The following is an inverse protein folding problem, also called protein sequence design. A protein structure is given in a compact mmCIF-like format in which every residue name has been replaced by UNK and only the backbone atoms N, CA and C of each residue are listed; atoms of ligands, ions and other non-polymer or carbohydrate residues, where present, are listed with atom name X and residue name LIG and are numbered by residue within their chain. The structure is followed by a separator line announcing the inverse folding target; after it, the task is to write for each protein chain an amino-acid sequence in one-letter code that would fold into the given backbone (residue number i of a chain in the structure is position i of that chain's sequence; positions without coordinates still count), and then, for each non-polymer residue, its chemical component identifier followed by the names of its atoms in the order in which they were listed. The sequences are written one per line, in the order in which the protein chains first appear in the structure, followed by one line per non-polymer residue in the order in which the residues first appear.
data_IF_133310006549
#
_entry.id   IF_133310006549
#
_cell.length_a   1.000
_cell.length_b   1.000
_cell.length_c   1.000
_cell.angle_alpha   90.00
_cell.angle_beta   90.00
_cell.angle_gamma   90.00
#
_symmetry.space_group_name_H-M   'P 1'
#
loop_
_entity.id
_entity.type
_entity.pdbx_description
1 polymer ?
#
# COMPACT_ATOMS: atom_id res chain seq x y z
N UNK A 1 -10.31 17.85 -7.27
CA UNK A 1 -8.38 17.37 -7.16
C UNK A 1 -8.59 16.45 -6.37
N UNK A 2 -7.21 15.90 -6.72
CA UNK A 2 -6.43 15.13 -5.91
C UNK A 2 -6.19 15.14 -4.56
N UNK A 3 -6.11 14.52 -3.57
CA UNK A 3 -5.62 14.77 -2.16
C UNK A 3 -4.34 14.61 -2.45
N UNK A 4 -4.16 13.63 -2.96
CA UNK A 4 -2.72 12.88 -3.00
C UNK A 4 -2.50 12.89 -4.30
N UNK A 5 -1.44 14.04 -4.95
CA UNK A 5 -0.76 13.51 -6.09
C UNK A 5 0.80 13.53 -6.07
N UNK A 6 1.19 12.40 -6.68
CA UNK A 6 2.29 11.46 -6.83
C UNK A 6 2.91 11.44 -8.24
N UNK A 7 4.09 12.28 -8.69
CA UNK A 7 4.37 12.09 -10.09
C UNK A 7 6.11 12.03 -9.90
N UNK A 8 6.83 11.30 -11.07
CA UNK A 8 7.93 10.64 -11.34
C UNK A 8 8.18 10.03 -9.79
N UNK A 9 8.11 9.59 -9.07
CA UNK A 9 8.77 9.44 -7.76
C UNK A 9 9.91 8.01 -8.00
N UNK A 10 11.24 8.75 -7.61
CA UNK A 10 12.51 7.46 -7.42
C UNK A 10 13.05 7.64 -6.65
N UNK A 11 13.39 6.11 -5.86
CA UNK A 11 13.53 5.69 -4.95
C UNK A 11 14.67 4.71 -4.83
N UNK A 12 15.62 4.97 -4.22
CA UNK A 12 16.97 3.85 -4.70
C UNK A 12 17.47 3.83 -3.55
N UNK A 13 17.97 2.46 -3.17
CA UNK A 13 19.18 2.26 -2.10
C UNK A 13 20.36 1.98 -2.16
N UNK A 14 21.42 2.47 -1.95
CA UNK A 14 22.78 2.21 -2.27
C UNK A 14 23.46 1.30 -0.80
N UNK A 15 23.65 0.59 -1.49
CA UNK A 15 23.93 -0.63 -0.93
C UNK A 15 25.50 -1.07 -1.33
N UNK A 16 26.37 -1.96 -0.30
CA UNK A 16 27.83 -2.56 -0.59
C UNK A 16 27.35 -3.02 -1.96
N UNK A 17 26.85 -3.68 -2.06
CA UNK A 17 26.36 -4.54 -3.16
C UNK A 17 25.92 -4.26 -4.35
N UNK A 18 25.94 -2.61 -4.64
CA UNK A 18 24.91 -2.31 -5.81
C UNK A 18 24.13 -0.44 -5.27
N UNK A 19 23.33 -0.40 -6.08
CA UNK A 19 22.44 0.60 -6.60
C UNK A 19 21.15 -0.42 -6.52
N UNK A 20 20.03 -0.79 -5.72
CA UNK A 20 18.91 -0.93 -6.01
C UNK A 20 17.84 -0.34 -6.29
N UNK A 21 17.56 -0.61 -7.31
CA UNK A 21 16.26 0.71 -7.65
C UNK A 21 14.30 0.37 -7.76
N UNK A 22 14.34 0.22 -6.55
CA UNK A 22 13.05 0.15 -5.13
C UNK A 22 11.90 0.82 -6.27
N UNK A 23 12.15 2.04 -6.83
CA UNK A 23 10.86 2.83 -7.32
C UNK A 23 11.35 3.49 -8.21
N UNK A 24 11.16 3.41 -9.40
CA UNK A 24 11.86 3.89 -10.58
C UNK A 24 10.61 4.75 -11.65
N UNK A 25 10.44 6.01 -11.83
CA UNK A 25 9.16 6.69 -11.63
C UNK A 25 7.87 6.17 -11.94
N UNK A 26 7.17 6.32 -10.68
CA UNK A 26 5.98 6.16 -10.60
C UNK A 26 5.62 7.34 -10.37
N UNK A 27 4.10 7.54 -11.22
CA UNK A 27 3.21 8.33 -11.12
C UNK A 27 1.57 8.00 -10.76
N UNK A 28 1.15 8.36 -9.71
CA UNK A 28 -0.49 8.19 -9.43
C UNK A 28 -1.30 9.44 -8.51
N UNK A 29 -2.44 9.02 -8.42
CA UNK A 29 -3.17 9.94 -7.60
C UNK A 29 -4.13 9.79 -6.97
N UNK A 30 -4.94 9.75 -6.03
CA UNK A 30 -5.89 9.48 -4.99
C UNK A 30 -6.77 10.86 -4.79
N UNK A 31 -8.29 10.65 -4.96
CA UNK A 31 -9.41 11.31 -4.45
C UNK A 31 -9.42 11.71 -3.25
N UNK A 32 -10.31 12.49 -2.52
CA UNK A 32 -10.86 12.30 -1.57
C UNK A 32 -11.44 11.37 -0.99
N UNK A 33 -12.13 10.52 -0.14
CA UNK A 33 -13.16 9.62 -0.06
C UNK A 33 -12.76 8.26 -1.05
N UNK A 34 -11.48 8.02 -1.52
CA UNK A 34 -11.52 7.46 -2.80
C UNK A 34 -10.17 6.49 -1.85
N UNK A 35 -10.48 5.03 -2.50
CA UNK A 35 -9.87 3.72 -2.07
C UNK A 35 -8.67 3.81 -3.54
N UNK A 36 -7.42 3.54 -2.98
CA UNK A 36 -6.90 3.05 -3.99
C UNK A 36 -5.98 1.81 -3.77
N UNK A 37 -6.37 1.11 -4.31
CA UNK A 37 -5.53 0.01 -4.43
C UNK A 37 -3.53 -0.06 -5.35
N UNK A 38 -2.60 -0.99 -4.29
CA UNK A 38 -1.49 -1.18 -4.99
C UNK A 38 -1.21 -2.45 -4.86
N UNK A 39 -0.86 -2.87 -6.00
CA UNK A 39 -0.85 -4.88 -6.22
C UNK A 39 0.85 -4.95 -6.88
N UNK A 40 0.75 -6.26 -6.66
CA UNK A 40 2.22 -6.92 -7.17
C UNK A 40 2.60 -7.92 -6.29
N UNK A 41 3.82 -8.57 -6.63
CA UNK A 41 4.20 -9.30 -5.80
C UNK A 41 5.24 -8.48 -4.88
N UNK A 42 5.88 -9.51 -3.58
CA UNK A 42 6.79 -9.13 -2.93
C UNK A 42 8.14 -8.54 -3.50
N UNK A 43 8.52 -7.56 -2.99
CA UNK A 43 9.83 -6.59 -3.88
C UNK A 43 9.42 -5.58 -4.98
N UNK A 44 8.16 -5.48 -5.44
CA UNK A 44 7.77 -5.14 -6.54
C UNK A 44 7.80 -3.36 -6.45
N UNK A 45 8.29 -2.70 -4.78
CA UNK A 45 8.69 -1.82 -4.45
C UNK A 45 7.59 -0.91 -3.64
N UNK A 46 5.98 -1.70 -3.76
CA UNK A 46 4.74 -1.27 -3.14
C UNK A 46 4.66 -0.22 -1.49
N UNK A 47 5.57 -1.30 -0.80
CA UNK A 47 5.70 -0.19 0.23
C UNK A 47 6.56 0.97 0.63
N UNK A 48 7.65 0.41 -0.13
CA UNK A 48 8.91 2.07 -0.60
C UNK A 48 8.30 2.95 -1.21
N UNK A 49 7.35 2.81 -1.99
CA UNK A 49 6.11 4.00 -2.52
C UNK A 49 6.39 4.50 -1.63
N UNK A 50 4.96 4.27 -0.60
CA UNK A 50 4.07 4.84 0.39
C UNK A 50 5.47 5.66 1.80
N UNK A 51 6.59 4.56 1.72
CA UNK A 51 7.32 4.80 2.96
C UNK A 51 7.65 6.53 2.15
N UNK A 52 8.39 6.26 1.10
CA UNK A 52 8.85 7.86 0.36
C UNK A 52 8.09 8.92 0.79
N UNK A 53 6.61 8.55 0.47
CA UNK A 53 5.37 9.68 0.93
C UNK A 53 5.56 10.45 2.01
N UNK A 54 5.76 9.72 3.11
CA UNK A 54 5.64 9.54 4.96
C UNK A 54 7.02 10.41 5.04
N UNK A 55 8.27 10.28 4.06
CA UNK A 55 9.82 10.00 4.54
C UNK A 55 10.42 9.06 6.00
N UNK A 56 9.51 7.99 5.59
CA UNK A 56 10.15 6.72 6.50
C UNK A 56 11.37 5.94 5.92
N UNK A 57 11.85 6.65 4.56
CA UNK A 57 12.57 5.55 4.04
C UNK A 57 13.81 6.12 4.98
N UNK A 58 14.57 5.28 5.50
CA UNK A 58 16.08 5.12 6.20
C UNK A 58 17.14 5.81 5.02
N UNK A 59 17.71 6.93 5.91
CA UNK A 59 18.79 7.51 5.20
C UNK A 59 20.42 7.84 6.16
N UNK A 60 21.26 7.31 5.88
CA UNK A 60 21.58 5.83 4.37
C UNK A 60 21.10 4.62 5.11
N UNK A 61 20.50 3.92 3.92
CA UNK A 61 21.30 3.68 2.52
C UNK A 61 20.14 4.48 1.56
N UNK A 62 19.03 4.30 1.80
CA UNK A 62 17.59 4.58 1.11
C UNK A 62 17.98 6.37 0.51
N UNK A 63 17.69 6.99 -0.39
CA UNK A 63 17.27 8.17 -1.02
C UNK A 63 16.58 8.22 -2.13
N UNK A 64 15.65 9.56 -2.33
CA UNK A 64 14.63 9.50 -2.87
C UNK A 64 15.34 10.78 -4.29
N UNK A 65 15.28 9.82 -5.32
CA UNK A 65 16.35 10.90 -6.26
C UNK A 65 15.55 11.84 -6.94
N UNK A 66 14.39 12.12 -7.32
CA UNK A 66 13.34 12.28 -7.84
C UNK A 66 11.78 12.25 -7.77
N UNK A 67 10.89 13.35 -8.14
CA UNK A 67 9.68 13.10 -8.24
C UNK A 67 9.03 14.56 -7.58
N UNK A 68 7.69 14.56 -7.05
CA UNK A 68 7.14 14.99 -6.35
C UNK A 68 5.89 14.25 -5.86
N UNK A 69 5.26 14.43 -4.47
CA UNK A 69 4.36 14.17 -4.08
C UNK A 69 3.41 15.55 -3.15
N UNK A 70 2.47 15.69 -3.92
CA UNK A 70 1.90 17.10 -3.65
C UNK A 70 0.56 16.53 -3.01
N UNK A 71 0.38 16.74 -1.31
CA UNK A 71 -0.88 16.41 -0.11
C UNK A 71 -1.65 17.78 -0.17
N UNK A 72 -2.56 17.81 -0.42
CA UNK A 72 -3.39 19.22 -0.61
C UNK A 72 -2.95 20.29 -0.55
N UNK A 73 -1.99 20.38 -1.81
CA UNK A 73 -1.34 22.02 -1.61
C UNK A 73 0.35 21.39 -0.97
N UNK A 74 0.84 20.58 -0.71
CA UNK A 74 2.11 21.02 0.24
C UNK A 74 2.64 19.43 -0.42
N UNK A 75 3.88 19.80 -0.96
CA UNK A 75 4.81 18.65 -1.60
C UNK A 75 5.46 17.96 -0.41
N UNK A 76 4.77 16.69 0.14
CA UNK A 76 5.79 16.05 0.97
C UNK A 76 7.49 15.78 1.03
N UNK A 77 7.89 15.34 0.01
CA UNK A 77 9.34 15.20 -0.12
C UNK A 77 10.05 16.24 -0.25
N UNK A 78 9.80 17.62 0.15
CA UNK A 78 10.73 18.85 0.28
C UNK A 78 10.06 19.54 1.46
N UNK A 79 9.44 18.94 2.08
CA UNK A 79 8.45 19.58 3.34
C UNK A 79 9.52 19.32 4.34
N UNK A 80 9.74 20.39 4.80
CA UNK A 80 10.85 20.33 6.81
C UNK A 80 10.59 18.93 7.25
N UNK A 81 11.17 18.37 8.04
CA UNK A 81 11.43 17.11 8.94
C UNK A 81 10.26 18.00 10.40
N UNK A 82 10.56 19.01 10.57
CA UNK A 82 9.01 19.44 11.58
C UNK A 82 7.87 19.53 11.36
N UNK A 83 7.18 20.44 9.92
CA UNK A 83 6.35 20.44 9.14
C UNK A 83 5.79 18.94 9.05
N UNK A 84 6.30 17.72 8.36
CA UNK A 84 6.28 16.77 7.98
C UNK A 84 6.07 15.94 9.19
N UNK A 85 6.67 16.16 10.35
CA UNK A 85 6.04 15.35 11.80
C UNK A 85 3.95 16.10 11.99
N UNK A 86 4.26 17.35 12.24
CA UNK A 86 2.74 17.33 11.66
C UNK A 86 1.41 16.89 11.31
N UNK A 87 2.11 16.44 9.72
CA UNK A 87 1.50 16.11 9.04
C UNK A 87 1.30 14.61 9.38
N UNK A 88 2.07 13.56 9.43
CA UNK A 88 1.75 12.13 9.91
C UNK A 88 1.52 12.22 11.56
N UNK A 89 0.58 11.51 11.79
CA UNK A 89 -0.52 10.96 12.67
C UNK A 89 -1.58 11.93 12.61
N UNK A 90 -1.77 13.07 12.46
CA UNK A 90 -3.00 14.05 11.98
C UNK A 90 -3.99 13.97 10.53
N UNK A 91 -2.91 14.18 10.11
CA UNK A 91 -3.46 14.17 8.50
C UNK A 91 -3.03 13.04 7.86
N UNK A 92 -1.98 12.56 7.51
CA UNK A 92 -1.84 11.01 6.89
C UNK A 92 -1.42 10.24 8.00
N UNK A 93 -2.00 8.88 8.32
CA UNK A 93 -1.89 7.93 8.90
C UNK A 93 -1.68 6.97 8.80
N UNK A 94 -0.63 5.39 9.16
CA UNK A 94 -0.52 4.88 8.41
C UNK A 94 -0.35 3.33 8.99
N UNK A 95 -0.94 1.88 8.67
CA UNK A 95 -0.62 0.95 9.32
C UNK A 95 0.27 0.40 9.11
N UNK A 96 1.18 -0.43 9.67
CA UNK A 96 2.58 -0.88 9.02
C UNK A 96 2.33 -2.39 8.97
N UNK A 97 3.04 -3.37 8.06
CA UNK A 97 2.83 -4.61 7.67
C UNK A 97 3.29 -5.36 9.11
N UNK A 98 4.06 -5.33 9.76
CA UNK A 98 4.72 -5.51 11.24
C UNK A 98 3.98 -5.22 12.33
N UNK A 99 2.91 -5.91 12.87
CA UNK A 99 2.61 -5.41 14.31
C UNK A 99 3.45 -5.75 15.34
N UNK A 100 4.67 -6.47 15.31
CA UNK A 100 5.63 -6.81 16.46
C UNK A 100 6.60 -5.83 16.28
N UNK A 101 7.24 -5.19 15.47
CA UNK A 101 8.00 -3.87 15.88
C UNK A 101 7.38 -2.40 15.08
N UNK A 102 5.88 -2.17 15.31
CA UNK A 102 5.31 -0.88 15.42
C UNK A 102 4.74 -0.78 16.94
N UNK A 103 4.65 -1.82 18.00
CA UNK A 103 3.97 -1.03 19.22
C UNK A 103 6.00 -1.38 19.72
N UNK A 104 5.58 -0.30 20.66
CA UNK A 104 6.72 0.07 21.89
C UNK A 104 6.60 -1.11 22.37
N UNK A 105 7.71 -2.18 22.86
CA UNK A 105 7.07 -2.86 23.88
C UNK A 105 7.35 -2.69 25.68
N UNK A 106 8.38 -1.62 25.61
CA UNK A 106 8.13 -0.92 27.03
C UNK A 106 7.25 0.21 27.51
N UNK A 107 6.09 -0.16 26.91
CA UNK A 107 5.28 1.21 26.90
C UNK A 107 4.29 0.13 27.02
N UNK A 108 3.05 0.93 27.96
CA UNK A 108 1.60 0.38 27.94
C UNK A 108 1.02 0.87 26.70
N UNK A 109 -0.26 0.12 26.16
CA UNK A 109 -0.75 0.34 25.33
C UNK A 109 -1.89 1.78 25.57
N UNK A 110 -2.02 1.86 26.86
CA UNK A 110 -2.81 3.43 27.27
C UNK A 110 -2.15 4.52 27.17
N UNK A 111 -0.62 4.50 27.13
CA UNK A 111 0.07 5.26 26.59
C UNK A 111 0.32 5.68 24.95
N UNK A 112 0.23 4.32 24.28
CA UNK A 112 0.91 4.53 23.30
C UNK A 112 -0.51 5.30 22.13
N UNK A 113 -1.93 4.73 22.59
CA UNK A 113 -2.79 5.16 22.28
C UNK A 113 -3.16 6.68 22.40
N UNK A 114 -2.86 7.27 23.41
CA UNK A 114 -3.06 8.49 24.01
C UNK A 114 -2.35 9.88 23.25
N UNK A 115 -0.82 9.15 22.81
CA UNK A 115 0.23 9.82 22.52
C UNK A 115 -0.41 10.97 21.08
N UNK A 116 -0.85 10.15 20.43
CA UNK A 116 -1.57 10.67 19.36
C UNK A 116 -2.18 11.92 19.42
N UNK A 117 -3.33 11.59 20.40
CA UNK A 117 -4.23 12.65 20.76
C UNK A 117 -4.05 13.77 21.72
N UNK A 118 -2.90 13.88 22.33
CA UNK A 118 -2.07 14.67 23.19
C UNK A 118 -1.32 15.42 22.23
N UNK A 119 -0.58 15.16 21.68
CA UNK A 119 0.61 15.36 21.03
C UNK A 119 -0.49 16.49 19.68
N UNK A 120 -1.51 15.82 18.82
CA UNK A 120 -1.94 16.44 18.10
C UNK A 120 -3.59 16.78 17.86
N UNK A 121 -4.41 16.41 18.80
CA UNK A 121 -5.48 17.02 19.01
C UNK A 121 -5.52 18.07 20.50
N UNK A 122 -4.19 17.68 21.63
CA UNK A 122 -4.65 18.53 22.52
C UNK A 122 -4.95 17.89 23.79
N UNK A 123 -5.78 16.63 23.93
CA UNK A 123 -6.61 15.47 24.37
C UNK A 123 -6.01 15.21 25.06
N UNK A 124 -5.71 15.37 26.38
CA UNK A 124 -5.17 14.96 27.65
C UNK A 124 -5.62 14.12 28.63
N UNK A 125 -5.40 13.11 29.53
CA UNK A 125 -5.79 12.73 30.57
C UNK A 125 -7.18 11.69 30.65
N UNK A 126 -8.14 11.79 31.53
CA UNK A 126 -9.37 10.65 31.68
C UNK A 126 -10.04 11.12 29.78
N UNK A 127 -9.52 11.90 29.58
CA UNK A 127 -10.53 11.95 28.17
C UNK A 127 -9.87 11.45 26.72
N UNK A 128 -8.29 11.39 26.89
CA UNK A 128 -7.53 10.77 25.88
C UNK A 128 -8.02 9.39 26.52
N UNK A 129 -7.34 8.81 27.54
CA UNK A 129 -7.74 7.46 28.05
C UNK A 129 -9.39 7.13 27.54
N UNK A 130 -10.67 7.48 27.54
CA UNK A 130 -11.84 6.99 26.98
C UNK A 130 -11.60 6.99 25.46
N UNK A 131 -11.07 7.86 24.61
CA UNK A 131 -10.92 7.54 23.54
C UNK A 131 -9.94 6.88 22.79
N UNK A 132 -8.77 5.88 23.65
CA UNK A 132 -8.23 5.18 23.61
C UNK A 132 -9.14 3.57 24.25
N UNK A 133 -10.11 3.20 24.96
CA UNK A 133 -10.37 2.23 25.40
C UNK A 133 -11.71 2.00 23.77
N UNK A 134 -12.92 3.39 23.53
CA UNK A 134 -13.42 2.95 22.70
C UNK A 134 -12.64 2.80 21.60
N UNK A 135 -11.41 3.11 20.90
CA UNK A 135 -10.65 2.86 20.01
C UNK A 135 -10.22 1.04 19.97
N UNK A 136 -10.04 0.86 21.36
CA UNK A 136 -9.61 -0.47 21.31
C UNK A 136 -10.91 -1.66 21.64
N UNK A 137 -12.24 -0.81 21.75
CA UNK A 137 -13.38 -1.62 21.53
C UNK A 137 -13.68 -1.94 20.01
N UNK A 138 -13.67 -0.72 19.19
CA UNK A 138 -14.21 -1.19 17.78
C UNK A 138 -13.03 -1.62 17.29
N UNK A 139 -12.12 -1.90 17.46
CA UNK A 139 -11.32 -3.11 16.58
C UNK A 139 -11.45 -4.70 16.69
N UNK A 140 -12.29 -4.45 17.75
CA UNK A 140 -12.57 -6.02 18.65
C UNK A 140 -11.98 -6.52 19.59
N UNK A 141 -10.81 -5.43 20.42
CA UNK A 141 -10.60 -5.72 21.47
C UNK A 141 -11.60 -5.97 22.51
N UNK A 142 -11.55 -7.41 22.75
CA UNK A 142 -12.21 -7.67 24.19
C UNK A 142 -12.05 -6.86 25.59
N UNK A 143 -12.87 -6.38 26.79
CA UNK A 143 -12.57 -6.14 27.84
C UNK A 143 -11.20 -5.33 27.43
N UNK A 144 -11.90 -3.98 26.99
CA UNK A 144 -10.51 -2.83 26.51
C UNK A 144 -10.63 -2.23 27.26
N UNK A 145 -11.13 -2.07 28.76
CA UNK A 145 -11.19 -1.17 29.74
C UNK A 145 -10.11 -1.98 30.79
N UNK A 146 -10.18 -2.97 30.96
CA UNK A 146 -8.58 -4.26 31.42
C UNK A 146 -7.60 -4.05 30.15
N UNK A 147 -7.92 -4.06 29.33
CA UNK A 147 -6.83 -3.93 28.40
C UNK A 147 -6.02 -3.30 28.16
N UNK A 148 -6.37 -1.75 28.55
CA UNK A 148 -5.93 -0.89 28.06
C UNK A 148 -4.18 -0.41 28.91
N UNK A 149 -4.32 -1.27 29.95
CA UNK A 149 -2.93 -0.80 30.56
C UNK A 149 -2.35 -2.11 30.62
N UNK A 150 -2.24 -3.09 29.68
CA UNK A 150 -1.21 -4.13 29.26
C UNK A 150 -0.06 -3.64 28.73
N UNK A 151 1.20 -4.38 28.41
CA UNK A 151 1.97 -4.00 27.33
C UNK A 151 1.91 -5.13 26.55
N UNK A 152 2.32 -4.53 25.23
CA UNK A 152 2.32 -5.68 23.77
C UNK A 152 2.70 -7.08 23.82
N UNK A 153 3.70 -7.61 25.01
CA UNK A 153 3.71 -8.91 24.52
C UNK A 153 2.44 -9.56 25.49
N UNK A 154 1.86 -8.54 26.35
CA UNK A 154 0.40 -9.54 26.68
C UNK A 154 -0.45 -9.86 25.48
N UNK A 155 -0.29 -9.47 25.00
CA UNK A 155 -1.41 -9.51 23.27
C UNK A 155 -0.83 -10.30 22.79
N UNK A 156 -1.80 -11.33 21.94
CA UNK A 156 -1.49 -12.01 20.53
C UNK A 156 -0.48 -11.12 19.46
N UNK A 157 -0.53 -11.94 18.56
CA UNK A 157 -0.22 -11.58 17.08
C UNK A 157 -1.26 -10.62 16.09
N UNK A 158 -2.71 -11.21 16.39
CA UNK A 158 -3.82 -10.38 15.97
C UNK A 158 -4.08 -9.64 17.05
N UNK A 159 -3.38 -9.48 17.84
CA UNK A 159 -4.49 -8.23 18.92
C UNK A 159 -3.46 -7.02 19.12
N UNK A 160 -2.37 -7.61 18.98
CA UNK A 160 -1.33 -6.35 18.43
C UNK A 160 -1.90 -5.37 17.61
N UNK A 161 -2.28 -6.20 16.16
CA UNK A 161 -2.28 -6.23 14.60
C UNK A 161 -3.87 -4.82 15.15
N UNK A 162 -4.70 -5.16 15.82
CA UNK A 162 -5.78 -4.87 15.79
C UNK A 162 -5.79 -3.44 16.97
N UNK A 163 -4.49 -3.09 17.63
CA UNK A 163 -4.21 -2.38 18.52
C UNK A 163 -3.65 -1.34 17.73
N UNK A 164 -2.55 -1.72 16.52
CA UNK A 164 -1.92 -0.78 15.40
C UNK A 164 -2.85 -0.31 14.69
N UNK A 165 -4.20 -0.70 14.21
CA UNK A 165 -5.23 -0.28 13.69
C UNK A 165 -5.69 0.65 14.14
N UNK A 166 -5.94 0.37 15.43
CA UNK A 166 -6.93 1.40 16.69
C UNK A 166 -5.86 2.81 16.71
N UNK A 167 -4.67 3.15 16.60
CA UNK A 167 -3.54 4.06 16.81
C UNK A 167 -3.81 4.40 15.38
N UNK A 168 -3.78 3.95 14.43
CA UNK A 168 -3.67 4.97 13.24
C UNK A 168 -5.51 5.21 12.54
N UNK A 169 -6.06 4.85 13.53
CA UNK A 169 -7.36 5.74 13.05
C UNK A 169 -7.97 6.59 14.54
N UNK A 170 -7.24 6.26 15.69
CA UNK A 170 -8.01 7.10 16.75
C UNK A 170 -7.90 8.63 16.50
N UNK A 171 -7.46 9.36 15.17
CA UNK A 171 -7.01 10.54 14.64
C UNK A 171 -8.02 10.14 13.56
N UNK A 172 -8.39 11.53 13.30
CA UNK A 172 -9.25 11.88 12.24
C UNK A 172 -8.21 12.73 11.05
N UNK A 173 -7.82 11.24 10.41
CA UNK A 173 -6.86 11.65 9.33
C UNK A 173 -7.67 11.64 7.55
N UNK A 174 -7.18 12.78 6.96
CA UNK A 174 -7.17 12.88 5.57
C UNK A 174 -6.60 11.69 4.70
N UNK A 175 -5.61 11.02 5.18
CA UNK A 175 -5.48 10.03 4.29
C UNK A 175 -5.14 8.73 4.86
N UNK A 176 -5.11 7.62 4.81
CA UNK A 176 -4.78 6.25 5.38
C UNK A 176 -4.19 5.52 4.59
N UNK A 177 -2.78 4.98 5.39
CA UNK A 177 -2.42 4.21 4.35
C UNK A 177 -2.04 2.83 4.79
N UNK A 178 -2.38 1.89 4.25
CA UNK A 178 -2.26 0.35 5.08
C UNK A 178 -1.63 -0.36 4.19
N UNK A 179 -0.49 -0.89 4.65
CA UNK A 179 0.58 -1.66 3.97
C UNK A 179 0.58 -2.95 4.51
N UNK A 180 -0.29 -3.84 4.09
CA UNK A 180 -1.01 -5.11 4.28
C UNK A 180 -1.77 -5.63 5.61
N UNK A 181 -2.44 -4.45 5.83
CA UNK A 181 -3.33 -4.67 7.14
C UNK A 181 -3.76 -5.57 7.49
N UNK A 182 -3.65 -6.96 7.24
CA UNK A 182 -4.76 -8.04 7.54
C UNK A 182 -3.56 -9.09 7.48
N UNK A 183 -2.72 -9.29 7.15
CA UNK A 183 -1.31 -10.50 6.79
C UNK A 183 -1.49 -11.30 7.64
N UNK A 184 -1.54 -10.97 8.85
CA UNK A 184 -1.58 -11.53 10.36
C UNK A 184 -2.51 -11.95 11.14
N UNK A 185 -3.69 -11.50 10.37
CA UNK A 185 -5.22 -12.04 10.87
C UNK A 185 -5.91 -13.35 10.14
N UNK A 186 -7.16 -13.73 10.81
CA UNK A 186 -7.29 -14.76 10.11
C UNK A 186 -9.07 -14.20 9.19
N UNK A 187 -9.49 -14.56 8.85
CA UNK A 187 -10.14 -14.12 7.66
C UNK A 187 -11.53 -13.69 7.99
N UNK A 188 -11.89 -14.22 9.77
CA UNK A 188 -13.06 -13.55 9.91
C UNK A 188 -12.73 -12.07 10.74
N UNK A 189 -11.45 -11.99 11.15
CA UNK A 189 -11.05 -10.31 11.92
C UNK A 189 -10.53 -9.31 10.60
N UNK A 190 -9.87 -10.10 9.20
CA UNK A 190 -9.67 -9.45 7.88
C UNK A 190 -10.44 -9.23 7.86
N UNK A 191 -12.01 -9.08 7.56
CA UNK A 191 -13.18 -8.73 7.51
C UNK A 191 -13.71 -7.71 8.14
N UNK A 192 -13.54 -8.14 9.28
CA UNK A 192 -14.28 -6.84 10.55
C UNK A 192 -13.00 -5.58 10.33
N UNK A 193 -12.15 -5.87 10.25
CA UNK A 193 -10.94 -4.96 10.23
C UNK A 193 -11.35 -3.97 8.24
N UNK A 194 -11.31 -4.33 7.75
CA UNK A 194 -11.65 -4.00 6.29
C UNK A 194 -12.87 -3.22 6.44
N UNK A 195 -14.06 -3.84 6.94
CA UNK A 195 -14.96 -3.26 7.07
C UNK A 195 -14.93 -2.06 7.76
N UNK A 196 -14.22 -2.05 8.57
CA UNK A 196 -14.14 -0.57 9.97
C UNK A 196 -12.92 0.36 9.40
N UNK A 197 -12.66 -0.06 8.06
CA UNK A 197 -11.84 1.27 7.86
C UNK A 197 -13.10 1.76 6.91
N UNK A 198 -13.20 1.09 5.94
CA UNK A 198 -14.72 1.25 5.06
C UNK A 198 -15.60 1.93 5.77
N UNK A 199 -16.40 1.90 7.02
CA UNK A 199 -16.91 2.93 7.50
C UNK A 199 -16.56 4.05 8.02
N UNK A 200 -14.87 3.90 8.69
CA UNK A 200 -14.14 5.36 8.94
C UNK A 200 -14.19 6.18 7.49
N UNK A 201 -13.92 5.45 6.60
CA UNK A 201 -13.34 6.67 5.29
C UNK A 201 -14.96 6.83 4.97
N UNK A 202 -15.86 6.55 4.69
CA UNK A 202 -17.07 7.22 4.43
C UNK A 202 -17.65 8.07 5.78
N UNK A 203 -17.49 8.03 6.80
CA UNK A 203 -17.86 8.80 7.85
C UNK A 203 -16.57 10.17 7.73
N UNK A 204 -15.45 10.48 7.65
CA UNK A 204 -15.00 11.49 7.71
C UNK A 204 -14.36 11.34 5.75
N UNK A 205 -14.55 11.10 5.20
CA UNK A 205 -14.39 11.22 3.76
C UNK A 205 -12.86 11.39 3.78
N UNK A 206 -12.38 9.84 4.04
CA UNK A 206 -10.52 9.83 4.14
C UNK A 206 -10.66 8.98 3.20
N UNK A 207 -9.54 9.64 2.75
CA UNK A 207 -8.58 8.37 1.35
C UNK A 207 -7.50 7.31 1.81
N UNK A 208 -8.06 6.18 1.16
CA UNK A 208 -6.96 5.26 1.29
C UNK A 208 -6.28 4.52 0.68
N UNK A 209 -5.21 4.10 0.83
CA UNK A 209 -4.09 3.75 -0.35
C UNK A 209 -3.75 2.41 0.33
N UNK A 210 -4.42 1.47 0.06
CA UNK A 210 -4.61 -0.33 0.32
C UNK A 210 -3.40 -1.27 -0.28
N UNK A 211 -2.01 -1.35 0.44
CA UNK A 211 -0.83 -2.05 -0.41
C UNK A 211 -1.48 -3.58 0.10
N UNK A 212 -1.51 -4.77 -0.78
CA UNK A 212 -1.78 -5.96 -0.67
C UNK A 212 -1.29 -6.95 -2.03
N UNK A 213 -1.14 -8.16 -1.42
CA UNK A 213 -1.47 -9.26 -2.49
C UNK A 213 -2.53 -9.96 -2.61
N UNK A 214 -3.34 -9.60 -1.94
CA UNK A 214 -5.25 -10.43 -2.31
C UNK A 214 -5.53 -9.70 -3.03
N UNK A 215 -5.73 -10.00 -3.47
CA UNK A 215 -6.59 -9.47 -5.35
C UNK A 215 -8.01 -9.40 -4.61
N UNK A 216 -8.38 -10.44 -4.04
CA UNK A 216 -10.08 -10.28 -3.68
C UNK A 216 -9.99 -9.38 -2.66
N UNK A 217 -9.50 -9.03 -1.60
CA UNK A 217 -9.43 -7.82 -0.65
C UNK A 217 -10.00 -6.29 -2.19
N UNK A 218 -8.83 -6.33 -2.58
CA UNK A 218 -8.75 -5.43 -3.64
C UNK A 218 -9.87 -5.22 -4.32
N UNK A 219 -10.57 -6.21 -5.15
CA UNK A 219 -11.64 -6.41 -5.77
C UNK A 219 -12.81 -5.77 -5.11
N UNK A 220 -12.75 -6.01 -3.74
CA UNK A 220 -14.52 -5.79 -2.59
C UNK A 220 -14.20 -4.20 -2.14
N UNK A 221 -12.51 -3.68 -2.44
CA UNK A 221 -12.89 -2.54 -1.44
C UNK A 221 -12.36 -1.43 -2.25
N UNK A 222 -11.51 -1.82 -3.51
CA UNK A 222 -11.06 -0.34 -4.27
C UNK A 222 -11.69 -0.01 -5.19
N UNK A 223 -11.97 1.43 -5.10
CA UNK A 223 -12.21 2.24 -6.25
C UNK A 223 -11.20 1.96 -7.89
N UNK A 224 -9.90 1.90 -7.37
CA UNK A 224 -8.88 2.31 -8.45
C UNK A 224 -7.90 1.48 -7.95
N UNK A 225 -7.11 0.53 -9.07
CA UNK A 225 -6.07 -0.46 -8.87
C UNK A 225 -4.71 -0.09 -9.57
N UNK A 226 -3.62 0.24 -8.99
CA UNK A 226 -2.14 0.43 -9.54
C UNK A 226 -1.02 -1.22 -9.48
N UNK A 227 -1.07 -1.80 -10.04
CA UNK A 227 -0.01 -2.55 -10.64
C UNK A 227 1.24 -2.15 -10.52
N UNK A 228 1.97 -2.55 -9.42
CA UNK A 228 3.39 -2.75 -9.29
C UNK A 228 4.49 -4.11 -9.85
N UNK A 229 5.50 -4.05 -10.83
CA UNK A 229 6.24 -4.63 -10.82
C UNK A 229 7.60 -4.40 -11.00
N UNK A 230 8.78 -4.69 -10.75
CA UNK A 230 9.82 -4.47 -10.78
C UNK A 230 10.36 -2.82 -10.32
N UNK A 231 9.64 -2.36 -9.28
CA UNK A 231 9.69 -1.09 -9.06
C UNK A 231 9.09 0.16 -9.80
N UNK A 232 8.15 -0.41 -10.81
CA UNK A 232 7.67 0.57 -11.74
C UNK A 232 5.85 0.21 -11.36
N UNK A 233 5.37 1.30 -12.14
CA UNK A 233 4.07 0.89 -12.78
C UNK A 233 3.47 0.13 -13.81
N UNK A 234 2.43 -0.96 -13.82
CA UNK A 234 2.85 -1.65 -14.82
C UNK A 234 1.32 -1.43 -15.43
N UNK A 235 0.23 -1.31 -15.01
CA UNK A 235 -1.27 -1.26 -15.22
C UNK A 235 -2.13 -0.45 -14.31
N UNK A 236 -2.67 0.32 -14.61
CA UNK A 236 -3.88 1.58 -14.03
C UNK A 236 -5.12 1.61 -14.35
N UNK A 237 -6.01 0.95 -13.41
CA UNK A 237 -7.31 1.25 -13.75
C UNK A 237 -8.47 1.12 -12.34
N UNK A 238 -9.77 1.49 -12.91
CA UNK A 238 -10.55 1.56 -12.21
C UNK A 238 -10.77 0.32 -12.08
N UNK A 239 -11.08 -0.24 -10.51
CA UNK A 239 -11.11 -2.03 -10.07
C UNK A 239 -12.11 -3.05 -11.03
N UNK A 240 -13.33 -2.45 -11.11
CA UNK A 240 -14.32 -3.36 -12.27
C UNK A 240 -13.34 -3.47 -13.71
N UNK A 241 -12.58 -2.32 -14.00
CA UNK A 241 -12.01 -2.27 -15.96
C UNK A 241 -10.29 -3.03 -15.68
N UNK A 242 -10.40 -3.08 -14.21
CA UNK A 242 -8.50 -4.01 -14.37
C UNK A 242 -9.05 -5.47 -14.16
N UNK A 243 -10.18 -5.73 -13.94
CA UNK A 243 -10.65 -7.10 -13.16
C UNK A 243 -10.83 -7.96 -14.25
N UNK A 244 -11.71 -7.15 -15.19
CA UNK A 244 -12.45 -7.80 -16.33
C UNK A 244 -11.81 -7.58 -17.71
N UNK A 245 -10.84 -6.45 -17.55
CA UNK A 245 -10.23 -6.19 -19.28
C UNK A 245 -8.77 -6.14 -18.67
N UNK A 246 -8.13 -6.74 -18.12
CA UNK A 246 -6.59 -6.83 -17.45
C UNK A 246 -5.68 -6.65 -19.13
N UNK A 247 -4.89 -5.80 -19.27
CA UNK A 247 -3.99 -6.11 -20.32
C UNK A 247 -2.73 -6.55 -20.43
N UNK A 248 -1.92 -5.69 -19.68
CA UNK A 248 -0.43 -6.42 -19.46
C UNK A 248 -0.20 -7.82 -19.20
N UNK A 249 0.28 -8.35 -20.01
CA UNK A 249 0.75 -9.93 -19.41
C UNK A 249 0.45 -10.18 -17.86
N UNK A 250 1.86 -9.49 -17.44
CA UNK A 250 1.54 -9.48 -15.73
C UNK A 250 0.35 -10.19 -14.99
N UNK A 251 -0.20 -8.17 -15.30
CA UNK A 251 -1.77 -8.40 -14.16
C UNK A 251 -2.56 -9.59 -14.86
N UNK A 252 -2.54 -10.11 -16.25
CA UNK A 252 -3.51 -11.02 -16.67
C UNK A 252 -2.82 -12.73 -15.83
N UNK A 253 -1.40 -12.30 -15.46
CA UNK A 253 -0.67 -13.54 -15.01
C UNK A 253 -1.24 -13.68 -13.21
N UNK A 254 -1.21 -12.19 -12.53
CA UNK A 254 -1.44 -11.98 -11.32
C UNK A 254 -3.15 -12.73 -11.14
N UNK A 255 -3.94 -12.15 -11.99
CA UNK A 255 -5.60 -12.32 -11.78
C UNK A 255 -5.67 -14.07 -12.33
N UNK A 256 -5.19 -14.68 -12.98
CA UNK A 256 -4.99 -16.29 -13.37
C UNK A 256 -4.37 -17.09 -11.79
N UNK A 257 -3.57 -16.02 -10.84
CA UNK A 257 -3.28 -16.70 -9.79
C UNK A 257 -4.36 -16.85 -8.79
N UNK A 258 -5.18 -16.31 -8.72
CA UNK A 258 -6.54 -16.06 -7.86
C UNK A 258 -7.08 -17.56 -7.45
N UNK A 259 -6.77 -18.05 -6.77
CA UNK A 259 -7.72 -19.27 -6.53
C UNK A 259 -9.24 -19.34 -6.34
N UNK A 260 -10.21 -18.60 -6.56
CA UNK A 260 -11.51 -18.54 -6.70
C UNK A 260 -11.67 -18.41 -8.00
N UNK A 261 -11.01 -18.16 -9.12
CA UNK A 261 -10.86 -18.72 -10.30
C UNK A 261 -11.01 -19.53 -11.24
N UNK A 262 -10.50 -20.60 -9.87
CA UNK A 262 -10.39 -21.87 -10.83
C UNK A 262 -11.11 -22.61 -10.34
N UNK A 263 -11.85 -23.79 -10.97
CA UNK A 263 -12.60 -25.09 -10.73
C UNK A 263 -11.78 -25.95 -9.85
N UNK A 264 -12.55 -26.33 -8.79
CA UNK A 264 -12.39 -27.25 -7.89
C UNK A 264 -11.19 -28.50 -7.91
N UNK A 265 -9.96 -28.61 -7.98
CA UNK A 265 -9.50 -29.59 -8.17
C UNK A 265 -8.37 -29.48 -9.70
N UNK A 266 -8.41 -28.17 -9.99
CA UNK A 266 -7.52 -27.45 -11.11
C UNK A 266 -6.12 -27.14 -10.53
N UNK A 267 -5.24 -27.38 -10.94
CA UNK A 267 -3.97 -26.45 -10.24
C UNK A 267 -3.93 -25.29 -10.99
N UNK A 268 -3.33 -24.41 -9.58
CA UNK A 268 -3.25 -22.92 -9.84
C UNK A 268 -2.18 -22.89 -10.77
N UNK A 269 -2.62 -21.63 -10.99
CA UNK A 269 -1.58 -20.77 -12.32
C UNK A 269 -0.43 -20.48 -11.35
N UNK A 270 1.05 -20.85 -11.64
CA UNK A 270 1.53 -19.65 -11.32
C UNK A 270 2.59 -18.92 -11.66
N UNK A 271 2.79 -17.59 -11.64
CA UNK A 271 3.87 -17.30 -12.55
C UNK A 271 5.21 -18.02 -12.70
N UNK A 272 5.60 -18.33 -13.73
CA UNK A 272 6.88 -18.83 -13.55
C UNK A 272 8.06 -17.65 -13.22
N UNK A 273 9.39 -18.76 -12.99
CA UNK A 273 10.47 -17.91 -12.31
C UNK A 273 10.46 -16.86 -11.20
N UNK A 274 11.53 -15.71 -11.44
CA UNK A 274 11.72 -15.03 -10.37
C UNK A 274 11.41 -13.59 -10.43
N UNK A 275 10.90 -12.32 -9.92
CA UNK A 275 11.51 -10.88 -10.39
C UNK A 275 12.68 -10.90 -10.14
N UNK A 276 13.29 -9.71 -11.82
CA UNK A 276 14.18 -9.34 -11.75
C UNK A 276 14.96 -8.63 -10.40
N UNK A 277 16.20 -8.90 -10.47
CA UNK A 277 17.11 -8.03 -9.60
C UNK A 277 16.98 -6.84 -9.80
N UNK A 278 16.39 -5.85 -8.58
CA UNK A 278 16.68 -4.71 -8.97
C UNK A 278 17.44 -3.65 -8.51
N UNK A 279 18.79 -4.41 -8.19
CA UNK A 279 20.58 -4.08 -8.18
C UNK A 279 20.86 -4.02 -9.90
N UNK A 280 20.41 -4.76 -10.61
CA UNK A 280 20.38 -5.07 -11.94
C UNK A 280 19.22 -4.99 -12.88
N UNK A 281 18.70 -4.20 -12.74
CA UNK A 281 17.21 -4.27 -13.36
C UNK A 281 17.53 -4.64 -14.89
N UNK A 282 16.54 -4.95 -16.01
CA UNK A 282 16.30 -5.24 -16.98
C UNK A 282 16.25 -3.78 -18.02
N UNK A 283 17.39 -3.86 -18.92
CA UNK A 283 17.12 -2.18 -19.31
C UNK A 283 15.32 -1.92 -20.33
N UNK A 284 14.90 -2.61 -20.73
CA UNK A 284 13.85 -2.90 -21.41
C UNK A 284 12.80 -3.58 -20.44
N UNK A 285 12.16 -4.44 -21.01
CA UNK A 285 10.53 -4.60 -20.47
C UNK A 285 10.90 -5.70 -19.36
N UNK A 286 10.53 -5.46 -17.78
CA UNK A 286 11.12 -6.04 -17.03
C UNK A 286 10.44 -7.77 -16.85
N UNK A 287 9.33 -7.88 -17.20
CA UNK A 287 8.39 -8.55 -17.26
C UNK A 287 8.79 -10.06 -18.22
N UNK A 288 9.77 -9.60 -19.34
CA UNK A 288 9.94 -10.13 -20.46
C UNK A 288 10.32 -11.89 -20.35
N UNK A 289 11.33 -12.05 -18.93
CA UNK A 289 11.55 -13.57 -19.25
C UNK A 289 10.70 -14.30 -18.17
N UNK A 290 9.30 -13.90 -17.78
CA UNK A 290 8.38 -14.38 -17.39
C UNK A 290 7.41 -14.04 -17.96
N UNK A 291 7.22 -13.72 -19.37
CA UNK A 291 5.94 -13.47 -20.13
C UNK A 291 5.42 -14.53 -20.54
N UNK A 292 4.62 -15.31 -19.91
CA UNK A 292 4.11 -16.41 -20.94
C UNK A 292 2.63 -16.50 -21.48
N UNK A 293 2.18 -15.26 -21.14
CA UNK A 293 0.58 -15.06 -21.50
C UNK A 293 0.72 -13.99 -22.77
N UNK A 294 1.80 -13.00 -23.27
CA UNK A 294 2.09 -12.49 -24.14
C UNK A 294 3.07 -13.38 -25.44
N UNK A 295 3.06 -12.32 -26.17
CA UNK A 295 4.66 -12.79 -27.35
C UNK A 295 5.89 -12.24 -26.30
N UNK A 296 6.86 -12.94 -25.86
CA UNK A 296 8.11 -12.42 -25.30
C UNK A 296 8.74 -11.83 -26.65
N UNK A 297 9.11 -12.21 -27.86
CA UNK A 297 10.02 -12.00 -28.90
C UNK A 297 9.42 -10.22 -29.43
N UNK A 298 8.21 -9.88 -28.80
CA UNK A 298 8.37 -8.45 -29.18
C UNK A 298 7.97 -7.53 -28.28
N UNK A 299 8.74 -7.93 -27.04
CA UNK A 299 9.22 -7.38 -25.74
C UNK A 299 10.39 -5.98 -26.30
N UNK A 300 9.59 -4.78 -25.95
CA UNK A 300 10.71 -3.86 -25.95
C UNK A 300 12.11 -4.24 -24.62
N UNK A 301 13.70 -4.26 -25.32
CA UNK A 301 14.74 -4.70 -24.80
C UNK A 301 15.82 -3.81 -24.05
N UNK A 302 15.27 -2.52 -25.11
CA UNK A 302 16.81 -1.89 -25.10
C UNK A 302 16.42 -0.31 -24.44
N UNK A 303 14.90 0.03 -23.78
CA UNK A 303 14.29 0.72 -22.98
C UNK A 303 13.51 0.59 -22.16
N UNK A 304 13.13 1.13 -20.65
CA UNK A 304 11.68 0.21 -20.55
C UNK A 304 10.10 1.20 -20.97
N UNK A 305 9.25 0.16 -21.29
CA UNK A 305 8.36 0.64 -21.52
C UNK A 305 8.04 1.72 -21.09
N UNK A 306 6.48 2.62 -22.17
CA UNK A 306 6.70 3.73 -21.69
C UNK A 306 5.00 3.26 -21.11
N UNK A 307 4.54 4.15 -19.98
CA UNK A 307 3.38 3.68 -19.20
C UNK A 307 2.48 4.79 -19.82
N UNK A 308 1.54 4.65 -20.15
CA UNK A 308 0.40 5.82 -21.08
C UNK A 308 -0.90 5.22 -21.18
N UNK A 309 -1.73 6.23 -21.20
CA UNK A 309 -2.79 5.61 -21.48
C UNK A 309 -3.43 4.72 -22.91
N UNK A 310 -4.03 3.33 -22.44
CA UNK A 310 -4.05 2.67 -23.58
C UNK A 310 -5.53 2.55 -23.95
N UNK A 311 -6.48 3.13 -23.44
CA UNK A 311 -8.21 3.60 -23.34
C UNK A 311 -8.73 4.28 -22.10
N UNK A 312 -9.44 4.63 -22.35
CA UNK A 312 -10.12 6.33 -21.19
C UNK A 312 -10.09 5.28 -19.72
N UNK A 313 -9.09 6.26 -18.94
CA UNK A 313 -8.81 6.28 -17.81
C UNK A 313 -7.69 4.51 -17.54
N UNK A 314 -7.63 3.47 -18.74
CA UNK A 314 -6.80 2.52 -18.35
C UNK A 314 -5.45 2.74 -19.22
N UNK A 315 -4.38 2.91 -18.04
CA UNK A 315 -2.61 3.28 -18.48
C UNK A 315 -2.46 2.02 -18.11
N UNK A 316 -1.27 1.45 -18.96
CA UNK A 316 -0.52 0.60 -19.16
C UNK A 316 1.01 0.58 -19.61
N UNK A 317 1.84 -0.04 -19.43
CA UNK A 317 2.98 -0.28 -20.12
C UNK A 317 2.72 -0.10 -21.59
N UNK A 318 3.41 0.42 -22.20
CA UNK A 318 3.12 0.07 -23.58
C UNK A 318 4.20 -0.58 -24.56
N UNK A 319 3.92 -1.46 -24.45
CA UNK A 319 5.01 -2.97 -24.53
C UNK A 319 4.64 -4.09 -25.18
N UNK A 320 4.52 -4.41 -26.97
CA UNK A 320 3.71 -5.15 -27.93
C UNK A 320 3.44 -6.57 -27.30
N UNK A 321 5.11 -7.13 -26.68
CA UNK A 321 4.64 -8.30 -26.36
C UNK A 321 3.96 -8.65 -24.94
N UNK A 322 3.23 -7.78 -24.56
CA UNK A 322 2.57 -7.49 -22.91
C UNK A 322 1.08 -7.38 -23.13
N UNK A 323 0.77 -6.81 -24.00
CA UNK A 323 -0.37 -6.51 -24.25
C UNK A 323 -1.24 -6.80 -24.82
N UNK A 324 -2.23 -7.28 -24.37
CA UNK A 324 -3.33 -7.90 -24.84
C UNK A 324 -4.09 -7.28 -25.90
N UNK A 325 -4.46 -7.25 -27.62
CA UNK A 325 -5.10 -7.53 -28.69
C UNK A 325 -6.67 -6.16 -28.13
N UNK A 326 -6.87 -5.67 -28.40
CA UNK A 326 -8.27 -4.65 -28.38
C UNK A 326 -9.16 -5.70 -28.36
N UNK A 327 -9.09 -6.99 -29.48
CA UNK A 327 -10.42 -7.77 -29.78
C UNK A 327 -9.99 -8.95 -29.36
N UNK A 328 -9.75 -9.38 -27.89
CA UNK A 328 -9.67 -10.68 -27.64
C UNK A 328 -10.51 -10.60 -26.12
#
# INVERSE_FOLDING_TARGET
MALLDVTHLTTRFHTRNGVVRAVENVSFSVEKGQTVGIVGESGSGKSVTCYSLVGLIPQPPGRIHSGKAIFDGVDLLKTEPKHLRRIRGKRISMIFQDPMTSLNPYLKISSQLTEPLEIHDGIKGKAALHKAIDALAEVGIAEPEKRIDSYPHEFSGGMRQRVMIAMALITRQELLICDEPTTALDVTVQKQVLDLIKERQKELDTAVILITHDLAVVHQTCDLVNVMYAGRMIERAETKTLFNHPRHAYTRALMKSIPATHAKGELLYTIPGTPPDLSAPPKGCAFHERNTLGDPSQCIMDSPPEFSEISHNHFAQNCPGCLADMSS
#
